data_IF_096532895992
#
_entry.id   IF_096532895992
#
_cell.length_a   1.000
_cell.length_b   1.000
_cell.length_c   1.000
_cell.angle_alpha   90.00
_cell.angle_beta   90.00
_cell.angle_gamma   90.00
#
_symmetry.space_group_name_H-M   'P 1'
#
loop_
_entity.id
_entity.type
_entity.pdbx_description
1 polymer ?
#
# COMPACT_ATOMS: atom_id res chain seq x y z
N UNK A 1 51.59 -30.70 45.18
CA UNK A 1 51.69 -30.51 46.74
C UNK A 1 52.33 -29.15 46.66
N UNK A 2 52.17 -28.22 46.81
CA UNK A 2 51.07 -28.04 48.48
C UNK A 2 49.93 -27.24 48.39
N UNK A 3 49.04 -27.64 48.91
CA UNK A 3 47.69 -26.89 49.11
C UNK A 3 47.68 -26.38 50.35
N UNK A 4 47.13 -24.85 50.51
CA UNK A 4 47.16 -24.40 51.78
C UNK A 4 45.83 -23.04 51.73
N UNK A 5 45.00 -23.47 52.00
CA UNK A 5 43.68 -22.74 52.47
C UNK A 5 44.07 -22.01 53.43
N UNK A 6 43.15 -20.56 53.39
CA UNK A 6 42.23 -19.57 54.06
C UNK A 6 42.05 -18.70 53.32
N UNK A 7 40.82 -18.00 53.82
CA UNK A 7 39.75 -18.37 55.27
C UNK A 7 38.55 -17.06 54.40
N UNK A 8 36.91 -17.96 54.44
CA UNK A 8 36.21 -17.42 55.20
C UNK A 8 34.92 -16.24 54.28
N UNK A 9 34.03 -17.42 53.76
CA UNK A 9 32.64 -16.20 53.15
C UNK A 9 32.62 -16.34 54.44
N UNK A 10 32.02 -15.18 54.62
CA UNK A 10 30.31 -14.91 54.65
C UNK A 10 29.79 -13.75 54.42
N UNK A 11 28.17 -13.73 53.54
CA UNK A 11 27.59 -12.71 52.98
C UNK A 11 26.76 -12.05 53.82
N UNK A 12 26.68 -10.88 54.37
CA UNK A 12 25.38 -10.08 54.89
C UNK A 12 24.77 -8.99 53.58
N UNK A 13 23.99 -9.75 52.60
CA UNK A 13 22.62 -9.82 53.02
C UNK A 13 21.91 -8.10 52.91
N UNK A 14 21.44 -7.24 51.83
CA UNK A 14 21.27 -6.05 52.00
C UNK A 14 21.11 -5.85 50.48
N UNK A 15 19.55 -5.52 50.29
CA UNK A 15 19.27 -4.89 49.39
C UNK A 15 18.87 -2.95 49.65
N UNK A 16 18.87 -2.51 48.67
CA UNK A 16 18.47 -1.06 48.63
C UNK A 16 19.57 -0.33 48.16
N UNK A 17 19.23 0.81 47.65
CA UNK A 17 18.73 1.71 47.27
C UNK A 17 19.42 2.64 46.18
N UNK A 18 18.68 2.73 44.42
CA UNK A 18 19.40 4.22 43.86
C UNK A 18 19.74 3.76 42.80
N UNK A 19 19.56 3.11 41.60
CA UNK A 19 19.23 3.00 40.30
C UNK A 19 18.13 3.98 39.85
N UNK A 20 18.03 5.16 39.35
CA UNK A 20 16.56 5.41 38.87
C UNK A 20 16.38 4.38 37.99
N UNK A 21 15.16 3.69 37.93
CA UNK A 21 14.53 3.04 36.97
C UNK A 21 14.24 4.09 35.96
N UNK A 22 14.98 4.26 34.92
CA UNK A 22 14.79 4.66 33.68
C UNK A 22 13.80 3.52 33.48
N UNK A 23 12.50 3.73 33.61
CA UNK A 23 11.32 3.77 33.23
C UNK A 23 11.33 4.14 31.58
N UNK A 24 11.71 3.49 30.93
CA UNK A 24 11.82 3.37 29.36
C UNK A 24 10.52 2.97 29.09
N UNK A 25 9.67 3.92 28.80
CA UNK A 25 8.34 3.08 28.64
C UNK A 25 9.00 2.54 26.94
N UNK A 26 8.43 1.41 26.74
CA UNK A 26 8.61 0.77 25.49
C UNK A 26 8.11 1.87 24.19
N UNK A 27 9.11 1.88 23.46
CA UNK A 27 9.14 2.62 22.14
C UNK A 27 7.96 1.90 21.55
N UNK A 28 6.51 2.53 21.73
CA UNK A 28 4.90 2.15 20.88
C UNK A 28 5.94 2.52 19.79
N UNK A 29 6.45 1.70 18.82
CA UNK A 29 6.49 2.60 17.67
C UNK A 29 5.13 2.27 16.85
N UNK A 30 4.38 3.26 17.27
CA UNK A 30 3.10 3.24 16.55
C UNK A 30 3.29 3.32 15.02
N UNK A 31 2.92 2.18 14.53
CA UNK A 31 3.78 2.50 12.91
C UNK A 31 3.16 3.34 12.40
N UNK A 32 4.04 4.14 11.52
CA UNK A 32 3.60 5.65 11.11
C UNK A 32 2.77 5.53 10.14
N UNK A 33 1.43 5.90 10.71
CA UNK A 33 -0.13 6.42 10.18
C UNK A 33 0.30 7.65 9.01
N UNK A 34 2.10 7.26 8.13
CA UNK A 34 2.39 7.86 6.87
C UNK A 34 1.24 7.15 6.02
N UNK A 35 0.14 7.56 5.58
CA UNK A 35 -0.86 7.29 4.87
C UNK A 35 -0.40 7.23 3.67
N UNK A 36 -0.33 6.14 3.35
CA UNK A 36 -0.20 4.99 2.49
C UNK A 36 -1.47 4.77 1.65
N UNK A 37 -1.74 6.29 0.92
CA UNK A 37 -3.25 6.68 0.41
C UNK A 37 -3.63 5.51 -0.70
N UNK A 38 -4.30 4.58 0.52
CA UNK A 38 -4.46 3.34 -0.52
C UNK A 38 -5.30 3.62 -2.03
N UNK A 39 -3.94 3.15 -2.85
CA UNK A 39 -4.39 3.59 -4.37
C UNK A 39 -5.48 2.97 -4.76
N UNK A 40 -6.60 4.22 -5.38
CA UNK A 40 -7.99 3.74 -6.06
C UNK A 40 -8.27 2.84 -6.52
N UNK A 41 -9.13 1.75 -6.12
CA UNK A 41 -9.44 0.83 -7.13
C UNK A 41 -10.57 0.94 -8.66
N UNK A 42 -10.28 0.45 -9.40
CA UNK A 42 -11.02 0.67 -10.22
C UNK A 42 -10.95 -0.93 -11.13
N UNK A 43 -12.79 -1.30 -12.07
CA UNK A 43 -12.68 -2.73 -11.99
C UNK A 43 -12.93 -2.22 -13.83
N UNK A 44 -11.97 -2.37 -14.85
CA UNK A 44 -11.74 -2.15 -16.46
C UNK A 44 -12.71 -3.61 -17.21
N UNK A 45 -13.56 -3.29 -17.61
CA UNK A 45 -14.33 -4.04 -18.32
C UNK A 45 -14.15 -4.21 -20.14
N UNK A 46 -14.24 -5.15 -20.63
CA UNK A 46 -14.09 -5.38 -22.07
C UNK A 46 -14.52 -6.66 -22.41
N UNK A 47 -15.38 -6.97 -23.08
CA UNK A 47 -16.49 -7.80 -23.57
C UNK A 47 -17.44 -8.23 -22.15
N UNK A 48 -16.62 -9.55 -22.77
CA UNK A 48 -17.05 -10.18 -21.18
C UNK A 48 -16.13 -10.62 -20.17
N UNK A 49 -14.79 -9.88 -20.39
CA UNK A 49 -13.74 -9.91 -19.25
C UNK A 49 -13.79 -8.93 -18.38
N UNK A 50 -13.94 -8.97 -17.02
CA UNK A 50 -13.79 -7.64 -16.15
C UNK A 50 -12.23 -8.36 -15.39
N UNK A 51 -11.54 -6.83 -15.30
CA UNK A 51 -10.04 -6.66 -14.56
C UNK A 51 -10.02 -5.83 -13.44
N UNK A 52 -9.48 -6.23 -12.50
CA UNK A 52 -9.40 -5.46 -10.87
C UNK A 52 -7.87 -4.79 -11.60
N UNK A 53 -7.82 -3.51 -11.50
CA UNK A 53 -6.68 -2.74 -11.52
C UNK A 53 -6.56 -2.08 -10.35
N UNK A 54 -5.29 -1.07 -9.68
CA UNK A 54 -5.18 -0.24 -9.38
C UNK A 54 -4.91 0.84 -9.80
N UNK A 55 -5.83 1.81 -9.38
CA UNK A 55 -5.81 3.65 -10.11
C UNK A 55 -4.34 4.30 -9.63
N UNK A 56 -3.78 4.90 -10.44
CA UNK A 56 -2.71 5.29 -10.01
C UNK A 56 -3.27 6.80 -9.20
N UNK A 57 -2.25 7.44 -8.57
CA UNK A 57 -2.47 8.50 -7.84
C UNK A 57 -3.15 9.36 -8.31
N UNK A 58 -2.62 10.06 -9.75
CA UNK A 58 -3.53 11.03 -10.53
C UNK A 58 -3.82 9.95 -11.99
N UNK A 59 -4.89 10.53 -12.33
CA UNK A 59 -5.58 10.33 -13.74
C UNK A 59 -5.56 12.09 -14.39
N UNK A 60 -4.91 12.36 -15.01
CA UNK A 60 -4.64 13.36 -15.93
C UNK A 60 -5.26 13.79 -17.34
N UNK A 61 -5.26 12.35 -17.79
CA UNK A 61 -5.27 12.53 -19.46
C UNK A 61 -5.93 10.91 -19.49
N UNK A 62 -7.02 10.85 -20.65
CA UNK A 62 -7.55 9.64 -21.48
C UNK A 62 -6.25 8.62 -21.49
N UNK A 63 -5.46 9.21 -22.37
CA UNK A 63 -4.24 8.19 -22.51
C UNK A 63 -3.92 7.07 -20.92
N UNK A 64 -4.02 7.70 -20.12
CA UNK A 64 -3.37 6.92 -18.47
C UNK A 64 -4.61 6.06 -18.78
N UNK A 65 -6.17 6.36 -18.85
CA UNK A 65 -6.92 5.06 -18.90
C UNK A 65 -6.92 4.20 -19.96
N UNK A 66 -6.33 4.78 -20.95
CA UNK A 66 -5.87 3.64 -22.50
C UNK A 66 -5.15 2.85 -21.99
N UNK A 67 -4.01 3.37 -21.88
CA UNK A 67 -2.69 2.65 -21.51
C UNK A 67 -3.07 1.45 -20.05
N UNK A 68 -4.11 2.18 -19.19
CA UNK A 68 -4.29 0.57 -17.94
C UNK A 68 -5.58 -0.56 -18.89
N UNK A 69 -6.20 0.38 -19.86
CA UNK A 69 -6.75 -0.81 -20.80
C UNK A 69 -5.67 -1.70 -21.30
N UNK A 70 -4.82 -1.61 -22.09
CA UNK A 70 -3.65 -2.07 -22.94
C UNK A 70 -2.70 -3.04 -21.76
N UNK A 71 -2.53 -2.23 -21.10
CA UNK A 71 -1.55 -2.99 -20.23
C UNK A 71 -2.62 -4.60 -19.26
N UNK A 72 -4.06 -4.30 -18.73
CA UNK A 72 -4.75 -5.04 -18.67
C UNK A 72 -5.12 -6.20 -19.43
N UNK A 73 -5.68 -5.80 -20.74
CA UNK A 73 -5.68 -6.72 -21.94
C UNK A 73 -4.90 -6.65 -23.38
N UNK A 74 -3.45 -6.93 -22.86
CA UNK A 74 -2.79 -7.05 -24.12
C UNK A 74 -2.90 -7.49 -25.66
N UNK A 75 -3.36 -8.71 -24.89
CA UNK A 75 -3.87 -9.76 -26.25
C UNK A 75 -4.95 -9.26 -27.08
N UNK A 76 -6.13 -8.17 -26.74
CA UNK A 76 -7.06 -8.07 -27.10
C UNK A 76 -7.34 -6.28 -27.76
N UNK A 77 -6.14 -5.55 -26.78
CA UNK A 77 -6.28 -4.08 -26.95
C UNK A 77 -4.98 -3.46 -27.43
N UNK A 78 -4.72 -2.78 -28.21
CA UNK A 78 -3.27 -2.01 -28.37
C UNK A 78 -3.69 -0.30 -28.24
N UNK A 79 -2.81 0.27 -28.03
CA UNK A 79 -3.18 1.64 -27.87
C UNK A 79 -3.62 2.41 -29.01
N UNK A 80 -3.02 2.26 -30.34
CA UNK A 80 -3.40 2.62 -31.66
C UNK A 80 -5.04 2.17 -31.56
N UNK A 81 -5.61 1.19 -31.26
CA UNK A 81 -6.85 0.53 -31.48
C UNK A 81 -8.05 1.75 -30.70
N UNK A 82 -7.56 2.03 -29.53
CA UNK A 82 -7.84 3.11 -28.40
C UNK A 82 -7.85 4.43 -28.96
N UNK A 83 -6.86 4.84 -29.16
CA UNK A 83 -6.28 6.27 -29.86
C UNK A 83 -7.59 6.32 -30.98
N UNK A 84 -8.13 5.64 -31.70
CA UNK A 84 -9.00 5.56 -32.86
C UNK A 84 -10.51 6.42 -32.32
N UNK A 85 -11.05 7.55 -33.45
CA UNK A 85 -11.82 8.48 -32.66
C UNK A 85 -13.52 7.80 -32.32
N UNK A 86 -13.35 6.40 -33.26
CA UNK A 86 -14.49 4.92 -33.02
C UNK A 86 -14.59 4.43 -31.65
N UNK A 87 -13.36 5.25 -31.12
CA UNK A 87 -13.40 3.99 -29.42
C UNK A 87 -13.64 4.81 -28.77
N UNK A 88 -14.75 4.19 -27.62
CA UNK A 88 -15.32 5.43 -26.30
C UNK A 88 -15.24 4.27 -25.47
N UNK A 89 -14.00 5.53 -24.10
CA UNK A 89 -14.54 4.61 -22.77
C UNK A 89 -15.30 5.13 -21.97
N UNK A 90 -16.49 4.10 -21.03
CA UNK A 90 -17.11 4.45 -20.40
C UNK A 90 -17.04 4.46 -18.82
N UNK A 91 -17.96 5.51 -17.83
CA UNK A 91 -17.37 5.21 -16.56
C UNK A 91 -18.56 4.66 -16.15
N UNK A 92 -18.89 3.82 -15.18
CA UNK A 92 -19.99 2.87 -14.90
C UNK A 92 -20.22 4.36 -13.80
N UNK A 93 -21.67 4.74 -13.22
CA UNK A 93 -22.35 5.16 -12.36
C UNK A 93 -23.51 3.67 -11.56
N UNK A 94 -22.57 3.51 -10.36
CA UNK A 94 -23.07 2.31 -9.64
C UNK A 94 -24.43 2.63 -8.89
N UNK A 95 -24.84 3.79 -8.82
CA UNK A 95 -25.99 4.50 -8.14
C UNK A 95 -27.02 4.18 -8.98
N UNK A 96 -26.82 4.67 -10.87
CA UNK A 96 -27.30 4.96 -11.59
C UNK A 96 -27.81 4.02 -12.69
N UNK A 97 -26.83 3.12 -12.22
CA UNK A 97 -26.55 2.04 -13.56
C UNK A 97 -26.26 2.74 -15.17
N UNK A 98 -25.77 3.98 -14.90
CA UNK A 98 -25.43 4.65 -15.55
C UNK A 98 -24.44 4.79 -16.78
N UNK A 99 -23.83 4.85 -17.73
CA UNK A 99 -22.46 4.95 -18.18
C UNK A 99 -22.48 6.12 -19.03
N UNK A 100 -21.72 6.79 -18.35
CA UNK A 100 -20.79 8.33 -19.12
C UNK A 100 -19.47 7.91 -19.73
N UNK A 101 -19.36 8.79 -21.05
CA UNK A 101 -18.72 8.60 -21.46
C UNK A 101 -17.57 9.46 -21.30
N UNK A 102 -16.17 9.07 -21.37
CA UNK A 102 -15.09 9.32 -20.82
C UNK A 102 -14.39 10.11 -21.67
N UNK A 103 -14.75 11.57 -22.45
CA UNK A 103 -14.32 12.34 -23.04
C UNK A 103 -12.85 13.22 -22.37
N UNK A 104 -11.99 13.71 -23.32
CA UNK A 104 -11.16 14.65 -23.08
C UNK A 104 -11.59 15.89 -23.00
N UNK A 105 -11.42 16.57 -22.18
CA UNK A 105 -11.62 17.74 -21.77
C UNK A 105 -10.88 19.52 -22.38
N UNK A 106 -10.52 18.59 -23.64
CA UNK A 106 -9.51 19.73 -24.43
C UNK A 106 -10.04 20.99 -24.88
#
# INVERSE_FOLDING_TARGET
DDSGAMSDIDVPTGFTRGGFQRSSLPIVRTPSLSLDRTLGLAFLVYGNETKKCLLPNEITTLDTVRALFVHHFPEKLTFDFLESPRQKIYILDPKTNIFFQLDDLR
#
